data_IF_337726699752
#
_entry.id   IF_337726699752
#
_cell.length_a   1.000
_cell.length_b   1.000
_cell.length_c   1.000
_cell.angle_alpha   90.00
_cell.angle_beta   90.00
_cell.angle_gamma   90.00
#
_symmetry.space_group_name_H-M   'P 1'
#
loop_
_entity.id
_entity.type
_entity.pdbx_description
1 polymer ?
#
# COMPACT_ATOMS: atom_id res chain seq x y z
N UNK A 1 -29.55 -2.03 -11.91
CA UNK A 1 -29.08 -1.85 -11.41
C UNK A 1 -27.51 -1.90 -10.80
N UNK A 2 -27.38 -2.99 -10.41
CA UNK A 2 -26.38 -2.87 -9.21
C UNK A 2 -25.13 -2.73 -10.20
N UNK A 3 -24.98 -2.51 -11.13
CA UNK A 3 -23.46 -2.02 -11.40
C UNK A 3 -23.12 -1.04 -11.29
N UNK A 4 -23.86 0.17 -10.71
CA UNK A 4 -23.70 1.01 -10.36
C UNK A 4 -22.76 1.47 -8.69
N UNK A 5 -23.38 0.46 -8.22
CA UNK A 5 -22.98 0.30 -6.80
C UNK A 5 -21.23 -0.24 -6.99
N UNK A 6 -21.71 -1.62 -7.83
CA UNK A 6 -20.08 -1.57 -7.77
C UNK A 6 -18.63 -0.74 -8.47
N UNK A 7 -19.51 0.14 -8.90
CA UNK A 7 -18.28 1.07 -9.73
C UNK A 7 -17.21 1.46 -8.60
N UNK A 8 -17.66 2.39 -7.59
CA UNK A 8 -17.14 2.90 -6.51
C UNK A 8 -15.75 1.76 -5.72
N UNK A 9 -16.57 0.41 -5.73
CA UNK A 9 -15.76 -0.60 -4.85
C UNK A 9 -14.95 -1.00 -5.61
N UNK A 10 -15.50 -1.46 -6.83
CA UNK A 10 -14.14 -1.69 -7.96
C UNK A 10 -12.92 -0.10 -8.02
N UNK A 11 -13.14 0.84 -8.34
CA UNK A 11 -12.20 1.87 -8.20
C UNK A 11 -11.40 1.88 -6.74
N UNK A 12 -11.84 1.29 -5.43
CA UNK A 12 -11.51 1.48 -4.03
C UNK A 12 -10.08 0.09 -4.06
N UNK A 13 -10.80 -0.92 -4.57
CA UNK A 13 -10.15 -2.27 -4.93
C UNK A 13 -9.08 -1.84 -5.66
N UNK A 14 -9.19 -1.55 -7.01
CA UNK A 14 -8.09 -0.96 -8.11
C UNK A 14 -6.95 -0.33 -6.80
N UNK A 15 -7.50 0.59 -6.10
CA UNK A 15 -6.64 1.54 -5.66
C UNK A 15 -5.64 0.69 -4.39
N UNK A 16 -5.84 -0.49 -3.69
CA UNK A 16 -5.41 -1.36 -3.15
C UNK A 16 -4.65 -2.07 -3.52
N UNK A 17 -5.09 -2.30 -4.65
CA UNK A 17 -4.05 -3.82 -5.69
C UNK A 17 -3.21 -2.70 -6.12
N UNK A 18 -3.06 -1.60 -6.60
CA UNK A 18 -2.24 -0.51 -7.13
C UNK A 18 -1.06 -0.40 -5.82
N UNK A 19 -1.27 -0.27 -4.99
CA UNK A 19 -0.53 0.10 -3.84
C UNK A 19 0.08 -1.06 -3.15
N UNK A 20 -0.68 -2.37 -3.24
CA UNK A 20 -0.09 -3.47 -2.64
C UNK A 20 1.05 -4.42 -3.95
N UNK A 21 0.43 -3.97 -5.17
CA UNK A 21 1.37 -4.17 -6.37
C UNK A 21 3.24 -3.82 -6.18
N UNK A 22 3.20 -2.39 -5.86
CA UNK A 22 4.16 -1.82 -5.43
C UNK A 22 5.37 -2.43 -4.47
N UNK A 23 4.56 -2.62 -3.33
CA UNK A 23 5.23 -3.16 -2.02
C UNK A 23 5.70 -4.79 -2.37
N UNK A 24 4.86 -5.11 -3.24
CA UNK A 24 5.28 -6.62 -3.59
C UNK A 24 6.07 -6.93 -5.23
N UNK A 25 6.13 -5.83 -6.01
CA UNK A 25 7.16 -5.95 -7.00
C UNK A 25 8.52 -6.28 -6.49
N UNK A 26 9.32 -7.30 -6.69
CA UNK A 26 10.71 -7.33 -6.44
C UNK A 26 12.14 -7.10 -7.43
N UNK A 27 11.15 -6.91 -8.56
CA UNK A 27 12.01 -6.21 -9.86
C UNK A 27 12.32 -5.09 -9.74
N UNK A 28 13.58 -4.28 -9.94
CA UNK A 28 13.61 -3.06 -9.27
C UNK A 28 12.70 -1.95 -10.26
N UNK A 29 12.95 -2.46 -11.88
CA UNK A 29 12.12 -1.53 -12.76
C UNK A 29 10.59 -2.24 -12.72
N UNK A 30 9.93 -3.20 -12.32
CA UNK A 30 8.58 -3.49 -11.86
C UNK A 30 8.19 -2.67 -10.80
N UNK A 31 9.19 -2.72 -9.80
CA UNK A 31 8.86 -2.20 -8.20
C UNK A 31 8.69 -0.63 -8.92
N UNK A 32 9.66 0.28 -9.49
CA UNK A 32 9.79 1.74 -9.66
C UNK A 32 8.32 1.95 -10.28
N UNK A 33 7.61 1.27 -12.01
CA UNK A 33 6.83 1.59 -12.41
C UNK A 33 5.57 1.35 -11.84
N UNK A 34 5.17 0.81 -10.39
CA UNK A 34 4.30 0.39 -9.58
C UNK A 34 4.57 1.85 -9.00
N UNK A 35 5.34 1.77 -8.23
CA UNK A 35 5.43 2.76 -7.52
C UNK A 35 4.56 4.09 -7.99
N UNK A 36 5.72 4.41 -9.54
CA UNK A 36 4.93 5.76 -10.24
C UNK A 36 3.41 5.81 -10.98
N UNK A 37 2.93 4.38 -10.80
CA UNK A 37 1.19 4.27 -11.20
C UNK A 37 0.67 4.79 -10.21
N UNK A 38 0.82 4.17 -8.98
CA UNK A 38 -0.15 4.40 -7.65
C UNK A 38 0.76 5.75 -6.86
N UNK A 39 1.50 6.56 -6.77
CA UNK A 39 1.66 7.62 -6.24
C UNK A 39 2.22 9.19 -6.85
N UNK A 40 1.79 10.47 -6.13
CA UNK A 40 2.08 11.28 -6.84
C UNK A 40 3.80 11.43 -6.80
N UNK A 41 4.50 11.82 -7.72
CA UNK A 41 5.99 12.25 -7.59
C UNK A 41 6.25 13.01 -6.13
N UNK A 42 5.87 13.68 -5.15
CA UNK A 42 6.08 13.89 -4.00
C UNK A 42 5.02 13.26 -3.04
N UNK A 43 4.84 12.45 -2.91
CA UNK A 43 3.81 11.65 -2.27
C UNK A 43 4.32 11.97 -0.67
N UNK A 44 3.45 11.69 0.21
CA UNK A 44 4.44 11.64 1.45
C UNK A 44 3.89 10.17 2.07
N UNK A 45 4.84 9.56 2.56
CA UNK A 45 4.60 7.97 3.09
C UNK A 45 5.20 8.25 4.80
N UNK A 46 4.36 7.87 5.94
CA UNK A 46 4.58 8.37 7.48
C UNK A 46 4.50 7.32 7.66
N UNK A 47 4.92 6.47 8.90
CA UNK A 47 4.33 5.11 9.49
C UNK A 47 5.79 5.07 10.45
N UNK A 48 5.26 3.99 11.69
CA UNK A 48 6.19 3.87 12.85
C UNK A 48 7.56 3.72 12.53
N UNK A 49 7.83 3.87 11.65
CA UNK A 49 9.29 3.11 11.34
C UNK A 49 9.88 3.89 9.99
N UNK A 50 9.25 5.20 9.43
CA UNK A 50 9.71 6.06 8.16
C UNK A 50 8.63 6.62 8.11
N UNK A 51 9.55 7.88 7.69
CA UNK A 51 9.07 9.33 7.60
C UNK A 51 9.52 10.17 5.79
N UNK A 52 8.66 9.15 4.65
CA UNK A 52 9.86 10.02 3.57
C UNK A 52 9.15 10.53 2.65
N UNK A 53 9.51 11.48 1.55
CA UNK A 53 8.80 11.81 0.50
C UNK A 53 9.74 11.54 -0.60
N UNK A 54 8.28 11.49 -1.81
CA UNK A 54 8.95 11.51 -3.17
C UNK A 54 8.95 10.19 -3.19
N UNK A 55 9.15 9.39 -4.87
CA UNK A 55 8.74 8.44 -5.11
C UNK A 55 9.92 7.95 -5.01
N UNK A 56 11.11 8.23 -5.23
CA UNK A 56 12.78 7.73 -5.02
C UNK A 56 12.56 7.26 -3.94
N UNK A 57 12.01 8.17 -2.99
CA UNK A 57 12.73 7.54 -1.47
C UNK A 57 11.63 6.56 -0.92
N UNK A 58 10.45 6.62 -1.55
CA UNK A 58 9.29 5.23 -1.39
C UNK A 58 9.96 4.00 -1.74
N UNK A 59 10.29 4.43 -3.42
CA UNK A 59 10.70 2.82 -3.98
C UNK A 59 12.32 2.27 -3.35
N UNK A 60 13.01 3.20 -2.60
CA UNK A 60 14.40 2.57 -1.98
C UNK A 60 13.60 1.92 -0.31
N UNK A 61 12.42 2.91 0.27
CA UNK A 61 12.05 2.53 1.74
C UNK A 61 11.45 1.02 1.61
N UNK A 62 10.30 0.39 0.35
CA UNK A 62 9.83 -0.86 -0.36
C UNK A 62 11.39 -1.79 -0.40
N UNK A 63 12.53 -1.46 -1.31
CA UNK A 63 13.09 -2.44 -1.61
C UNK A 63 13.50 -2.54 0.06
N UNK A 64 13.97 -1.98 0.88
CA UNK A 64 14.89 -2.02 2.37
C UNK A 64 13.50 -3.56 2.83
N UNK A 65 12.45 -2.82 2.94
CA UNK A 65 11.36 -4.04 3.70
C UNK A 65 11.63 -5.07 2.93
N UNK A 66 11.30 -5.44 1.54
CA UNK A 66 11.42 -6.54 0.84
C UNK A 66 12.57 -7.61 1.23
N UNK A 67 13.90 -6.76 1.81
CA UNK A 67 14.93 -7.35 1.82
C UNK A 67 14.52 -8.37 3.72
N UNK A 68 14.31 -7.06 4.39
CA UNK A 68 14.37 -7.50 5.57
C UNK A 68 13.16 -8.34 5.63
N UNK A 69 12.05 -8.59 4.91
CA UNK A 69 11.12 -9.59 4.75
C UNK A 69 11.18 -10.62 3.88
N UNK A 70 11.93 -11.09 3.05
CA UNK A 70 12.55 -12.16 2.11
C UNK A 70 11.41 -12.87 2.00
N UNK A 71 10.63 -13.34 0.70
CA UNK A 71 10.08 -14.15 0.57
C UNK A 71 8.76 -14.38 0.87
N UNK A 72 8.45 -12.68 1.82
CA UNK A 72 6.75 -12.46 1.97
C UNK A 72 5.96 -12.18 1.29
N UNK A 73 4.76 -11.99 1.43
CA UNK A 73 4.08 -11.35 0.35
C UNK A 73 3.16 -10.13 1.16
N UNK A 74 2.84 -8.83 0.90
CA UNK A 74 1.21 -7.75 1.00
C UNK A 74 0.50 -8.66 0.29
N UNK A 75 -0.88 -8.99 1.58
CA UNK A 75 -1.84 -8.99 0.95
C UNK A 75 -3.60 -7.93 2.02
N UNK A 76 -4.32 -8.14 1.34
CA UNK A 76 -5.58 -6.93 1.63
C UNK A 76 -5.79 -8.13 2.99
N UNK A 77 -6.19 -7.50 3.79
CA UNK A 77 -6.58 -7.91 5.36
C UNK A 77 -7.89 -7.02 5.44
N UNK A 78 -9.43 -7.76 5.29
CA UNK A 78 -10.50 -6.71 5.62
C UNK A 78 -11.17 -6.44 4.25
N UNK A 79 -12.03 -5.45 4.16
CA UNK A 79 -12.72 -4.41 3.16
C UNK A 79 -12.14 -3.30 3.72
N UNK A 80 -11.66 -2.77 2.41
CA UNK A 80 -11.43 -1.32 2.09
C UNK A 80 -12.66 -0.32 2.39
N UNK A 81 -12.31 1.11 2.77
CA UNK A 81 -13.72 2.01 2.89
C UNK A 81 -12.60 3.08 2.69
N UNK A 82 -13.70 4.18 1.76
CA UNK A 82 -13.35 5.32 1.11
C UNK A 82 -14.23 6.14 0.62
N UNK A 83 -14.33 7.74 1.34
CA UNK A 83 -14.92 8.94 1.02
C UNK A 83 -14.53 9.90 0.23
N UNK A 84 -14.56 10.61 -0.12
CA UNK A 84 -14.30 11.91 -1.12
C UNK A 84 -12.78 11.36 -1.45
N UNK A 85 -11.34 12.32 -0.90
CA UNK A 85 -10.47 11.47 -1.26
C UNK A 85 -9.59 11.27 -0.31
N UNK A 86 -10.26 10.20 0.43
CA UNK A 86 -9.57 9.33 1.25
C UNK A 86 -10.08 8.24 1.71
N UNK A 87 -8.97 7.18 1.53
CA UNK A 87 -9.10 6.00 1.79
C UNK A 87 -8.40 5.05 3.03
N UNK A 88 -9.33 4.57 3.42
CA UNK A 88 -8.36 3.34 4.57
C UNK A 88 -8.50 1.95 4.30
N UNK A 89 -7.67 0.95 4.63
CA UNK A 89 -7.32 -0.20 3.84
C UNK A 89 -6.05 -1.18 5.16
N UNK A 90 -6.52 -2.43 5.15
CA UNK A 90 -5.51 -3.09 6.50
C UNK A 90 -4.54 -3.72 5.29
N UNK A 91 -3.50 -4.43 5.76
CA UNK A 91 -2.56 -5.22 4.35
C UNK A 91 -1.98 -6.70 5.91
N UNK A 92 -1.86 -7.47 5.68
CA UNK A 92 -0.45 -8.90 5.91
C UNK A 92 0.09 -8.56 5.40
N UNK A 93 1.37 -9.23 6.09
CA UNK A 93 2.81 -9.21 5.58
C UNK A 93 3.19 -10.25 5.99
N UNK A 94 3.03 -11.55 5.39
CA UNK A 94 3.58 -12.68 5.96
C UNK A 94 3.83 -13.56 4.55
N UNK A 95 4.35 -15.30 5.07
CA UNK A 95 4.37 -16.06 4.24
C UNK A 95 2.46 -16.36 3.14
N UNK A 96 3.16 -16.62 2.05
CA UNK A 96 1.67 -17.03 1.37
C UNK A 96 0.47 -18.04 1.92
N UNK A 97 1.24 -19.05 3.03
CA UNK A 97 0.35 -19.82 2.78
C UNK A 97 0.13 -19.79 4.36
N UNK A 98 0.71 -18.40 5.33
CA UNK A 98 0.39 -18.30 6.53
C UNK A 98 -0.18 -17.47 7.49
N UNK A 99 -0.72 -17.07 8.08
CA UNK A 99 -1.13 -15.98 8.91
C UNK A 99 -0.32 -14.69 8.97
N UNK A 100 -0.69 -13.51 8.37
CA UNK A 100 0.66 -12.60 8.54
C UNK A 100 1.18 -12.24 9.66
N UNK A 101 2.50 -12.15 9.83
CA UNK A 101 3.60 -11.82 10.86
C UNK A 101 3.12 -9.93 11.05
N UNK A 102 2.92 -9.41 10.07
CA UNK A 102 2.52 -7.90 10.35
C UNK A 102 1.54 -7.49 9.38
N UNK A 103 0.75 -6.98 10.90
CA UNK A 103 -0.61 -6.15 9.98
C UNK A 103 -0.56 -4.49 9.83
N UNK A 104 -0.57 -4.02 9.05
CA UNK A 104 -0.75 -2.80 9.36
C UNK A 104 -2.14 -2.07 8.68
N UNK A 105 -2.28 -0.76 8.92
CA UNK A 105 -3.90 0.22 8.88
C UNK A 105 -2.95 1.40 8.44
N UNK A 106 -3.60 1.52 7.02
CA UNK A 106 -3.12 2.60 6.00
C UNK A 106 -4.03 3.70 5.94
N UNK A 107 -4.03 4.65 6.07
CA UNK A 107 -5.21 5.98 5.76
C UNK A 107 -4.23 6.74 4.58
N UNK A 108 -5.03 7.26 3.32
CA UNK A 108 -4.38 7.05 1.86
C UNK A 108 -5.24 8.68 1.60
N UNK A 109 -4.98 9.48 1.43
CA UNK A 109 -4.98 10.93 0.66
C UNK A 109 -5.14 10.77 -0.71
N UNK A 110 -5.87 11.04 -1.86
CA UNK A 110 -5.85 10.97 -3.25
C UNK A 110 -5.50 12.10 -3.75
N UNK A 111 -4.62 12.09 -4.84
CA UNK A 111 -4.36 13.77 -5.63
C UNK A 111 -5.93 13.88 -6.51
N UNK A 112 -5.75 14.77 -6.88
CA UNK A 112 -6.67 14.92 -8.33
C UNK A 112 -6.75 13.59 -9.41
N UNK A 113 -5.57 13.39 -9.84
CA UNK A 113 -5.71 12.35 -10.76
C UNK A 113 -6.14 11.01 -10.12
N UNK A 114 -6.37 10.42 -8.91
CA UNK A 114 -6.77 9.77 -8.52
C UNK A 114 -5.25 8.54 -8.12
N UNK A 115 -3.85 9.45 -7.73
CA UNK A 115 -2.77 8.52 -7.18
C UNK A 115 -2.57 9.03 -5.94
N UNK A 116 -1.98 8.56 -5.29
CA UNK A 116 -1.91 8.39 -3.54
C UNK A 116 -0.63 10.18 -3.37
N UNK A 117 -1.28 11.04 -2.60
CA UNK A 117 -0.61 11.85 -2.67
C UNK A 117 0.09 11.30 -0.79
N UNK A 118 -0.29 10.96 -0.03
CA UNK A 118 -0.47 10.53 1.27
C UNK A 118 -0.46 9.36 1.52
N UNK A 119 0.65 9.01 2.68
CA UNK A 119 0.20 8.10 3.41
C UNK A 119 0.44 7.87 5.04
N UNK A 120 -0.39 7.40 5.71
CA UNK A 120 -0.41 7.85 7.18
C UNK A 120 -0.55 6.10 7.72
N UNK A 121 0.26 5.52 8.29
CA UNK A 121 0.01 3.93 8.68
C UNK A 121 0.57 3.68 9.96
N UNK A 122 0.06 2.81 10.12
CA UNK A 122 -0.11 2.41 11.71
C UNK A 122 0.51 0.94 11.72
N UNK A 123 0.77 0.51 12.71
CA UNK A 123 0.99 -0.98 12.56
C UNK A 123 0.25 -1.58 13.61
N UNK A 124 -0.59 -2.71 13.42
CA UNK A 124 -1.72 -3.28 14.14
C UNK A 124 -1.29 -4.79 14.63
N UNK A 125 0.25 -4.99 14.30
CA UNK A 125 0.62 -6.37 14.61
C UNK A 125 1.88 -6.35 14.27
N UNK A 126 2.80 -6.51 14.82
CA UNK A 126 4.15 -6.71 14.52
C UNK A 126 4.95 -8.38 15.26
N UNK A 127 5.79 -8.45 14.42
CA UNK A 127 6.26 -9.98 15.52
C UNK A 127 6.77 -9.83 16.00
N UNK A 128 6.64 -10.66 17.26
CA UNK A 128 7.22 -10.95 18.64
C UNK A 128 8.97 -11.36 18.66
N UNK A 129 9.81 -10.58 19.80
CA UNK A 129 11.52 -11.31 18.73
C UNK A 129 11.36 -12.45 19.92
#
# INVERSE_FOLDING_TARGET
MTEQTTAPTTRTDTLVEGYLAAWNATDPAARRAAVEAAFTPDARYVDPLADVTGAEALDRLIAGVQQQFAGMTFRPVGEPDAHHDVCRFRWGLGPADAEPLVIGFDVVTLAADGRIAAVHGFLDRVPTA
#
